data_IF_683916584122
#
_entry.id   IF_683916584122
#
_cell.length_a   1.000
_cell.length_b   1.000
_cell.length_c   1.000
_cell.angle_alpha   90.00
_cell.angle_beta   90.00
_cell.angle_gamma   90.00
#
_symmetry.space_group_name_H-M   'P 1'
#
loop_
_entity.id
_entity.type
_entity.pdbx_description
1 polymer ?
#
# COMPACT_ATOMS: atom_id res chain seq x y z
N UNK A 1 19.86 26.87 -67.60
CA UNK A 1 20.56 25.42 -66.89
C UNK A 1 21.14 25.97 -65.58
N UNK A 2 21.23 27.19 -65.55
CA UNK A 2 22.43 27.61 -63.95
C UNK A 2 21.66 27.65 -63.10
N UNK A 3 19.96 28.20 -63.38
CA UNK A 3 19.18 28.48 -62.30
C UNK A 3 19.03 26.84 -61.66
N UNK A 4 18.87 25.62 -62.65
CA UNK A 4 18.27 24.58 -61.93
C UNK A 4 19.80 23.92 -61.26
N UNK A 5 20.73 24.31 -61.88
CA UNK A 5 21.89 23.89 -61.08
C UNK A 5 22.16 24.52 -59.59
N UNK A 6 21.70 25.61 -59.38
CA UNK A 6 21.50 26.48 -58.05
C UNK A 6 20.58 26.13 -57.33
N UNK A 7 19.59 25.79 -57.83
CA UNK A 7 17.78 25.18 -56.85
C UNK A 7 18.49 23.97 -56.67
N UNK A 8 18.81 22.98 -57.55
CA UNK A 8 19.27 21.91 -57.00
C UNK A 8 20.46 21.46 -55.50
N UNK A 9 21.43 22.59 -55.99
CA UNK A 9 22.19 22.17 -55.17
C UNK A 9 21.66 23.09 -53.51
N UNK A 10 20.64 24.32 -53.58
CA UNK A 10 20.25 24.52 -52.35
C UNK A 10 19.39 23.53 -51.73
N UNK A 11 18.51 22.69 -52.49
CA UNK A 11 17.98 21.36 -51.89
C UNK A 11 18.67 20.58 -51.39
N UNK A 12 19.84 20.30 -52.21
CA UNK A 12 20.80 19.27 -51.20
C UNK A 12 21.48 19.75 -50.14
N UNK A 13 21.36 21.03 -49.31
CA UNK A 13 22.15 21.42 -48.83
C UNK A 13 20.67 21.64 -47.50
N UNK A 14 19.69 22.32 -48.02
CA UNK A 14 18.56 22.96 -46.92
C UNK A 14 18.16 20.68 -46.20
N UNK A 15 18.12 20.23 -47.28
CA UNK A 15 17.63 18.68 -46.47
C UNK A 15 18.72 18.45 -45.55
N UNK A 16 19.97 18.54 -45.43
CA UNK A 16 20.58 18.19 -44.26
C UNK A 16 20.47 18.65 -42.71
N UNK A 17 20.00 20.04 -43.26
CA UNK A 17 19.98 21.51 -42.43
C UNK A 17 18.47 20.93 -41.71
N UNK A 18 17.38 21.14 -42.61
CA UNK A 18 15.95 20.69 -42.10
C UNK A 18 16.24 19.52 -41.31
N UNK A 19 16.77 18.52 -41.69
CA UNK A 19 17.09 17.29 -41.24
C UNK A 19 17.46 17.36 -39.48
N UNK A 20 18.70 17.86 -39.44
CA UNK A 20 19.53 17.90 -37.98
C UNK A 20 18.83 19.45 -37.58
N UNK A 21 17.94 19.93 -37.75
CA UNK A 21 17.01 20.58 -37.28
C UNK A 21 15.95 19.80 -36.43
N UNK A 22 15.71 19.11 -37.12
CA UNK A 22 14.27 18.43 -36.51
C UNK A 22 14.66 17.27 -35.86
N UNK A 23 16.31 17.07 -35.42
CA UNK A 23 16.69 16.03 -34.88
C UNK A 23 17.25 16.84 -33.98
N UNK A 24 17.75 18.17 -33.56
CA UNK A 24 17.84 18.91 -32.80
C UNK A 24 16.54 19.43 -31.79
N UNK A 25 15.24 19.51 -32.47
CA UNK A 25 14.20 19.74 -31.49
C UNK A 25 14.00 18.51 -30.97
N UNK A 26 13.49 16.96 -31.68
CA UNK A 26 13.73 15.70 -31.29
C UNK A 26 14.02 15.69 -30.17
N UNK A 27 15.88 16.24 -30.21
CA UNK A 27 16.89 15.62 -28.95
C UNK A 27 16.64 16.39 -27.83
N UNK A 28 16.48 18.21 -27.86
CA UNK A 28 16.19 18.71 -27.19
C UNK A 28 15.14 19.33 -26.60
N UNK A 29 14.22 18.66 -27.41
CA UNK A 29 12.91 19.12 -26.93
C UNK A 29 12.66 20.53 -26.27
N UNK A 30 13.26 21.70 -26.72
CA UNK A 30 13.29 23.03 -26.07
C UNK A 30 11.69 23.69 -25.89
N UNK A 31 10.72 23.10 -25.91
CA UNK A 31 9.44 23.24 -25.44
C UNK A 31 9.16 22.38 -24.12
N UNK A 32 10.07 21.79 -23.20
CA UNK A 32 9.84 21.26 -22.38
C UNK A 32 9.27 19.99 -22.13
N UNK A 33 8.51 19.80 -23.47
CA UNK A 33 7.47 18.81 -23.32
C UNK A 33 7.65 17.65 -24.68
N UNK A 34 7.00 16.76 -24.26
CA UNK A 34 7.74 15.49 -25.37
C UNK A 34 6.72 14.41 -24.87
N UNK A 35 5.99 14.20 -26.17
CA UNK A 35 4.51 13.29 -26.07
C UNK A 35 5.13 11.93 -26.92
N UNK A 36 4.09 11.09 -25.93
CA UNK A 36 4.25 9.88 -26.72
C UNK A 36 3.11 9.14 -26.45
N UNK A 37 2.09 8.65 -27.91
CA UNK A 37 1.19 8.00 -28.27
C UNK A 37 1.36 6.83 -28.21
N UNK A 38 0.76 5.54 -27.71
CA UNK A 38 1.01 4.18 -27.97
C UNK A 38 -0.87 3.56 -27.90
N UNK A 39 -1.35 3.08 -29.03
CA UNK A 39 -2.63 2.31 -29.06
C UNK A 39 -2.12 1.05 -29.18
N UNK A 40 -3.19 0.21 -28.29
CA UNK A 40 -2.10 -1.36 -28.41
C UNK A 40 -2.39 -2.21 -29.34
N UNK A 41 -1.12 -2.95 -29.36
CA UNK A 41 -0.71 -3.26 -31.00
C UNK A 41 -0.09 -2.98 -31.81
N UNK A 42 -0.04 -1.14 -31.80
CA UNK A 42 1.22 -1.11 -32.17
C UNK A 42 2.84 -1.29 -31.84
N UNK A 43 3.65 -1.09 -32.31
CA UNK A 43 4.95 -1.40 -31.67
C UNK A 43 5.16 0.31 -31.19
N UNK A 44 5.72 0.14 -30.43
CA UNK A 44 6.31 1.68 -29.70
C UNK A 44 8.20 1.56 -29.36
N UNK A 45 8.91 2.58 -29.16
CA UNK A 45 9.84 2.19 -28.81
C UNK A 45 10.35 2.57 -27.45
N UNK A 46 8.88 3.10 -26.91
CA UNK A 46 8.99 4.00 -25.60
C UNK A 46 7.97 3.57 -24.67
N UNK A 47 6.81 2.90 -25.12
CA UNK A 47 5.74 2.12 -23.87
C UNK A 47 5.89 0.64 -24.96
N UNK A 48 6.47 -0.48 -23.83
CA UNK A 48 6.00 -1.87 -24.43
C UNK A 48 4.43 -2.29 -23.91
N UNK A 49 4.20 -3.06 -24.85
CA UNK A 49 3.36 -3.89 -24.98
C UNK A 49 3.01 -4.16 -23.11
N UNK A 50 1.72 -4.46 -22.95
CA UNK A 50 0.86 -4.96 -21.61
C UNK A 50 1.54 -6.47 -21.23
N UNK A 51 1.98 -6.92 -20.17
CA UNK A 51 2.65 -8.15 -19.86
C UNK A 51 1.95 -8.57 -18.40
N UNK A 52 2.00 -9.76 -17.50
CA UNK A 52 2.59 -11.35 -18.29
C UNK A 52 1.43 -11.50 -19.38
N UNK A 53 1.55 -11.62 -20.66
CA UNK A 53 1.01 -12.21 -21.45
C UNK A 53 -0.17 -13.27 -21.00
N UNK A 54 -0.24 -14.06 -20.00
CA UNK A 54 -1.25 -14.79 -19.01
C UNK A 54 -2.49 -14.07 -18.45
N UNK A 55 -1.71 -12.59 -18.60
CA UNK A 55 -2.96 -12.42 -17.94
C UNK A 55 -3.66 -10.67 -18.51
N UNK A 56 -3.15 -10.73 -19.93
CA UNK A 56 -3.52 -10.16 -21.01
C UNK A 56 -4.31 -10.96 -21.94
N UNK A 57 -5.20 -10.89 -22.75
CA UNK A 57 -6.02 -11.36 -23.65
C UNK A 57 -4.90 -11.01 -24.82
N UNK A 58 -4.67 -11.44 -26.48
CA UNK A 58 -4.71 -10.98 -27.11
C UNK A 58 -5.57 -9.57 -27.44
N UNK A 59 -4.26 -8.92 -27.95
CA UNK A 59 -5.34 -7.72 -28.89
C UNK A 59 -5.91 -7.94 -30.45
N UNK A 60 -7.29 -7.37 -29.99
CA UNK A 60 -8.30 -7.40 -30.94
C UNK A 60 -9.02 -5.95 -31.18
N UNK A 61 -9.89 -5.73 -32.16
CA UNK A 61 -10.70 -4.93 -32.82
C UNK A 61 -11.82 -4.65 -32.20
N UNK A 62 -12.46 -3.88 -31.26
CA UNK A 62 -13.94 -3.83 -30.82
C UNK A 62 -15.14 -3.20 -32.09
N UNK A 63 -15.92 -3.13 -32.11
CA UNK A 63 -17.16 -3.01 -32.81
C UNK A 63 -17.09 -1.13 -33.71
N UNK A 64 -16.33 -0.24 -33.18
CA UNK A 64 -15.88 0.51 -33.63
C UNK A 64 -14.20 1.01 -34.82
N UNK A 65 -13.89 -0.32 -34.36
CA UNK A 65 -12.59 -0.82 -35.09
C UNK A 65 -11.14 -0.46 -34.41
N UNK A 66 -11.62 -0.10 -33.09
CA UNK A 66 -10.63 0.63 -32.06
C UNK A 66 -9.57 -0.97 -31.61
N UNK A 67 -8.19 -0.81 -31.45
CA UNK A 67 -7.29 -1.47 -31.24
C UNK A 67 -7.80 -1.58 -29.93
N UNK A 68 -7.84 -3.30 -29.02
CA UNK A 68 -8.27 -3.10 -27.72
C UNK A 68 -7.46 -4.17 -26.89
N UNK A 69 -6.86 -4.15 -26.02
CA UNK A 69 -6.62 -5.69 -25.31
C UNK A 69 -6.81 -5.56 -23.74
N UNK A 70 -7.83 -6.94 -23.37
CA UNK A 70 -8.43 -6.87 -21.91
C UNK A 70 -7.37 -7.42 -20.65
N UNK A 71 -7.21 -6.26 -19.94
CA UNK A 71 -6.32 -7.01 -18.69
C UNK A 71 -8.00 -8.22 -17.68
N UNK A 72 -6.78 -9.43 -17.83
CA UNK A 72 -7.57 -10.11 -17.10
C UNK A 72 -7.52 -10.91 -15.77
N UNK A 73 -6.16 -10.14 -15.45
CA UNK A 73 -5.65 -10.79 -13.86
C UNK A 73 -4.77 -10.04 -13.61
N UNK A 74 -4.52 -9.75 -12.08
CA UNK A 74 -3.94 -8.78 -11.94
C UNK A 74 -2.54 -9.29 -10.97
N UNK A 75 -1.62 -8.75 -10.98
CA UNK A 75 -1.41 -7.75 -11.50
C UNK A 75 -0.57 -7.51 -12.91
N UNK A 76 -1.25 -6.38 -14.05
CA UNK A 76 -0.76 -6.57 -15.48
C UNK A 76 0.18 -4.98 -15.36
N UNK A 77 0.94 -5.14 -16.17
CA UNK A 77 2.87 -4.11 -16.22
C UNK A 77 3.32 -3.73 -17.68
N UNK A 78 3.49 -2.78 -17.42
CA UNK A 78 4.11 -2.09 -19.02
C UNK A 78 5.60 -1.77 -18.75
N UNK A 79 5.97 -0.85 -19.27
CA UNK A 79 7.49 -0.37 -19.16
C UNK A 79 7.49 0.89 -19.86
N UNK A 80 7.98 1.61 -19.49
CA UNK A 80 8.31 3.07 -20.15
C UNK A 80 9.95 3.04 -20.07
N UNK A 81 10.17 3.68 -22.00
CA UNK A 81 11.66 3.79 -22.03
C UNK A 81 11.72 5.13 -22.18
N UNK A 82 11.67 5.82 -21.02
CA UNK A 82 12.19 7.52 -21.16
C UNK A 82 13.22 7.61 -22.08
N UNK A 83 12.69 8.85 -23.00
CA UNK A 83 13.73 9.37 -24.15
C UNK A 83 15.03 10.16 -23.64
N UNK A 84 14.94 10.60 -22.34
CA UNK A 84 16.33 11.63 -21.57
C UNK A 84 15.82 11.40 -19.91
N UNK A 85 16.46 10.37 -19.65
CA UNK A 85 16.65 9.86 -18.01
C UNK A 85 17.40 10.89 -17.16
N UNK A 86 16.90 12.13 -16.28
CA UNK A 86 17.04 13.29 -15.55
C UNK A 86 16.79 14.25 -16.37
N UNK A 87 15.89 14.25 -17.70
CA UNK A 87 15.60 15.75 -17.99
C UNK A 87 14.32 16.31 -17.71
N UNK A 88 13.82 15.31 -17.26
CA UNK A 88 11.88 15.38 -17.13
C UNK A 88 11.58 15.30 -15.53
N UNK A 89 10.89 16.25 -15.02
CA UNK A 89 10.47 16.45 -13.28
C UNK A 89 9.45 15.38 -13.27
N UNK A 90 8.51 15.47 -14.32
CA UNK A 90 7.38 14.43 -14.83
C UNK A 90 6.78 13.85 -15.26
N UNK A 91 6.22 12.62 -15.19
CA UNK A 91 5.46 12.06 -16.39
C UNK A 91 4.13 11.63 -15.86
N UNK A 92 3.43 12.86 -17.21
CA UNK A 92 2.03 12.53 -17.00
C UNK A 92 0.90 11.27 -18.18
N UNK A 93 0.51 10.20 -17.59
CA UNK A 93 -0.21 9.32 -18.55
C UNK A 93 -1.71 9.90 -19.00
N UNK A 94 -2.45 9.64 -19.42
CA UNK A 94 -3.58 10.22 -20.57
C UNK A 94 -3.93 8.13 -20.40
N UNK A 95 -4.77 7.59 -19.61
CA UNK A 95 -5.28 6.20 -19.86
C UNK A 95 -6.57 6.11 -20.19
N UNK A 96 -6.24 5.54 -21.73
CA UNK A 96 -7.77 5.12 -22.16
C UNK A 96 -8.35 3.69 -21.83
N UNK A 97 -9.67 3.54 -21.22
CA UNK A 97 -10.14 1.96 -20.76
C UNK A 97 -11.42 1.70 -20.86
N UNK A 98 -12.36 1.02 -20.57
CA UNK A 98 -12.98 0.78 -19.95
C UNK A 98 -13.22 -0.33 -18.74
N UNK A 99 -13.90 -0.06 -18.07
CA UNK A 99 -14.70 -0.71 -16.56
C UNK A 99 -15.80 -1.04 -16.50
N UNK A 100 -15.91 -2.26 -16.82
CA UNK A 100 -17.66 -2.98 -16.69
C UNK A 100 -17.84 -3.52 -15.08
N UNK A 101 -17.14 -3.61 -14.56
CA UNK A 101 -17.29 -3.80 -13.40
C UNK A 101 -16.18 -3.94 -11.67
N UNK A 102 -15.24 -3.68 -12.17
CA UNK A 102 -14.04 -3.51 -11.21
C UNK A 102 -14.57 -2.27 -9.98
N UNK A 103 -14.43 -2.01 -8.72
CA UNK A 103 -15.02 -1.37 -8.01
C UNK A 103 -13.95 0.06 -8.00
N UNK A 104 -12.65 -0.50 -7.81
CA UNK A 104 -11.56 0.70 -7.68
C UNK A 104 -10.47 0.11 -9.13
N UNK A 105 -9.75 1.02 -9.55
CA UNK A 105 -9.02 0.74 -10.64
C UNK A 105 -7.83 1.79 -10.43
N UNK A 106 -6.73 1.35 -10.27
CA UNK A 106 -5.55 2.32 -9.80
C UNK A 106 -3.98 1.92 -11.13
N UNK A 107 -3.07 3.04 -10.79
CA UNK A 107 -1.81 2.67 -11.99
C UNK A 107 -0.87 2.90 -11.09
N UNK A 108 0.33 2.40 -10.69
CA UNK A 108 0.53 2.55 -9.82
C UNK A 108 2.51 2.34 -10.74
N UNK A 109 3.14 2.61 -10.58
CA UNK A 109 4.42 3.49 -10.60
C UNK A 109 5.38 2.71 -9.50
N UNK A 110 6.57 1.64 -9.96
CA UNK A 110 7.12 1.17 -9.27
C UNK A 110 8.56 2.00 -8.31
N UNK A 111 8.36 1.81 -7.15
CA UNK A 111 8.68 3.52 -5.91
C UNK A 111 10.26 2.39 -5.10
N UNK A 112 10.41 1.00 -5.37
CA UNK A 112 11.72 0.22 -4.94
C UNK A 112 11.58 -1.16 -5.51
N UNK A 113 12.27 -2.08 -4.95
CA UNK A 113 12.23 -3.07 -5.23
C UNK A 113 12.50 -4.36 -4.57
N UNK A 114 13.02 -3.84 -3.22
CA UNK A 114 12.76 -5.19 -1.66
C UNK A 114 12.16 -4.71 -0.82
N UNK A 115 11.04 -5.05 -0.26
CA UNK A 115 9.86 -5.47 -1.40
C UNK A 115 9.53 -4.86 -2.48
N UNK A 116 8.77 -4.94 -4.17
CA UNK A 116 8.43 -4.18 -4.93
C UNK A 116 7.55 -3.38 -3.85
N UNK A 117 7.54 -1.90 -4.06
CA UNK A 117 6.22 -1.01 -4.07
C UNK A 117 6.17 -0.13 -4.64
N UNK A 118 4.77 0.30 -4.91
CA UNK A 118 4.42 1.09 -6.06
C UNK A 118 3.79 1.72 -5.15
N UNK A 119 3.71 3.23 -6.19
CA UNK A 119 3.04 4.82 -6.19
C UNK A 119 1.90 4.42 -6.52
N UNK A 120 0.87 4.10 -6.60
CA UNK A 120 -0.33 3.92 -6.86
C UNK A 120 -1.27 5.83 -6.95
N UNK A 121 -2.22 5.90 -8.28
CA UNK A 121 -2.87 6.41 -8.30
C UNK A 121 -3.74 5.85 -8.92
N UNK A 122 -5.71 6.75 -8.09
CA UNK A 122 -6.63 6.56 -9.34
C UNK A 122 -6.84 6.22 -11.11
N UNK A 123 -7.33 5.36 -11.43
CA UNK A 123 -7.71 5.73 -12.77
C UNK A 123 -8.99 6.06 -12.46
N UNK A 124 -9.69 4.84 -11.80
CA UNK A 124 -11.34 4.83 -11.33
C UNK A 124 -11.50 4.84 -10.20
N UNK A 125 -12.72 4.95 -9.55
CA UNK A 125 -13.59 4.67 -8.46
C UNK A 125 -14.97 4.50 -8.64
N UNK A 126 -15.43 3.53 -9.06
CA UNK A 126 -16.98 3.43 -9.27
C UNK A 126 -17.91 3.73 -7.84
N UNK A 127 -17.07 3.31 -6.77
CA UNK A 127 -17.92 3.81 -5.30
C UNK A 127 -18.09 5.71 -5.14
N UNK A 128 -17.53 5.93 -5.98
CA UNK A 128 -17.20 7.89 -6.01
C UNK A 128 -17.62 8.12 -7.58
N UNK A 129 -17.47 7.59 -8.18
CA UNK A 129 -17.92 8.23 -9.51
C UNK A 129 -19.49 7.70 -9.90
N UNK A 130 -20.22 6.55 -9.30
CA UNK A 130 -21.55 6.20 -9.81
C UNK A 130 -22.37 6.26 -8.40
N UNK A 131 -21.75 7.22 -7.27
CA UNK A 131 -22.44 7.76 -5.96
C UNK A 131 -23.99 8.61 -6.69
N UNK A 132 -25.09 8.15 -5.87
CA UNK A 132 -25.57 8.79 -5.82
C UNK A 132 -25.82 10.15 -4.41
N UNK A 133 -25.08 9.53 -3.78
CA UNK A 133 -24.99 10.87 -2.51
C UNK A 133 -24.60 12.47 -3.32
N UNK A 134 -25.03 12.98 -2.06
CA UNK A 134 -24.16 14.72 -2.58
C UNK A 134 -22.97 15.03 -2.16
N UNK A 135 -22.28 15.53 -3.19
CA UNK A 135 -20.78 15.30 -3.59
C UNK A 135 -20.72 16.97 -3.45
N UNK A 136 -19.47 16.89 -2.95
CA UNK A 136 -18.14 18.47 -2.76
C UNK A 136 -17.22 18.05 -3.62
N UNK A 137 -16.79 18.60 -4.43
CA UNK A 137 -15.56 18.55 -4.93
C UNK A 137 -14.81 19.82 -5.06
N UNK A 138 -13.87 19.91 -4.48
CA UNK A 138 -12.93 21.46 -4.04
C UNK A 138 -11.06 21.27 -4.00
N UNK A 139 -10.90 21.88 -4.49
CA UNK A 139 -9.10 21.71 -4.54
C UNK A 139 -8.48 20.02 -5.10
N UNK A 140 -9.02 19.37 -5.96
CA UNK A 140 -9.07 17.84 -6.15
C UNK A 140 -9.34 17.15 -5.44
N UNK A 141 -10.06 17.35 -3.90
CA UNK A 141 -10.87 16.50 -3.09
C UNK A 141 -12.28 16.00 -3.00
N UNK A 142 -12.43 14.85 -2.93
CA UNK A 142 -14.07 14.89 -2.90
C UNK A 142 -14.36 14.65 -1.63
N UNK A 143 -15.62 15.07 -1.37
CA UNK A 143 -16.67 14.60 -0.15
C UNK A 143 -17.64 14.46 -0.69
N UNK A 144 -18.31 13.24 -0.53
CA UNK A 144 -19.06 12.52 -0.79
C UNK A 144 -20.32 12.11 0.54
N UNK A 145 -21.54 12.68 0.72
CA UNK A 145 -22.12 12.95 2.11
C UNK A 145 -23.67 12.10 1.94
N UNK A 146 -23.78 11.21 2.44
CA UNK A 146 -25.23 10.22 2.63
C UNK A 146 -26.15 11.36 2.65
N UNK A 147 -26.20 11.98 3.51
CA UNK A 147 -26.97 13.36 3.95
C UNK A 147 -26.36 14.40 3.94
N UNK A 148 -26.96 15.50 2.95
CA UNK A 148 -26.57 16.62 3.05
C UNK A 148 -26.19 17.61 4.47
N UNK A 149 -25.16 17.25 4.88
CA UNK A 149 -24.64 18.17 6.01
C UNK A 149 -24.18 19.13 6.16
N UNK A 150 -22.63 18.81 5.59
CA UNK A 150 -21.75 19.94 5.19
C UNK A 150 -22.02 20.79 3.53
N UNK A 151 -21.48 21.79 3.38
CA UNK A 151 -22.02 22.80 2.26
C UNK A 151 -20.20 23.13 2.02
N UNK A 152 -19.29 22.79 2.85
CA UNK A 152 -17.87 23.06 1.91
C UNK A 152 -16.69 21.79 2.89
N UNK A 153 -15.62 21.39 1.77
CA UNK A 153 -14.46 20.73 2.76
C UNK A 153 -14.38 21.47 4.49
N UNK A 154 -14.31 23.10 3.76
CA UNK A 154 -13.64 23.99 5.43
C UNK A 154 -14.69 23.73 6.23
N UNK A 155 -16.36 23.41 5.96
CA UNK A 155 -17.13 23.19 7.03
C UNK A 155 -17.07 21.62 7.79
N UNK A 156 -16.34 20.69 7.05
CA UNK A 156 -16.48 18.83 7.21
C UNK A 156 -15.21 19.22 8.25
N UNK A 157 -14.23 19.88 8.09
CA UNK A 157 -13.09 20.15 8.87
C UNK A 157 -13.61 20.75 10.26
N UNK A 158 -14.01 21.55 9.94
CA UNK A 158 -14.12 22.50 11.26
C UNK A 158 -15.49 21.99 12.25
N UNK A 159 -16.07 21.56 12.07
CA UNK A 159 -16.91 20.47 12.55
C UNK A 159 -17.16 18.97 11.89
N UNK A 160 -16.18 17.98 12.14
CA UNK A 160 -16.13 17.03 11.57
C UNK A 160 -17.20 16.02 12.26
N UNK A 161 -17.78 14.67 11.44
CA UNK A 161 -18.45 13.43 12.12
C UNK A 161 -17.86 12.63 12.85
N UNK A 162 -18.31 11.94 13.59
CA UNK A 162 -17.41 10.83 14.15
C UNK A 162 -16.74 9.92 13.33
N UNK A 163 -15.63 9.55 13.70
CA UNK A 163 -14.11 8.88 12.29
C UNK A 163 -15.13 7.66 11.88
N UNK A 164 -15.78 6.49 12.85
CA UNK A 164 -16.65 5.85 12.31
C UNK A 164 -17.43 5.99 11.15
N UNK A 165 -17.51 6.89 11.12
CA UNK A 165 -19.04 7.35 9.89
C UNK A 165 -18.20 7.82 8.67
N UNK A 166 -16.70 7.94 8.98
CA UNK A 166 -15.95 8.27 7.99
C UNK A 166 -15.17 7.25 6.80
N UNK A 167 -15.01 7.24 5.33
CA UNK A 167 -14.11 6.16 4.91
C UNK A 167 -13.28 7.41 4.19
N UNK A 168 -12.15 7.00 3.90
CA UNK A 168 -11.01 7.82 3.16
C UNK A 168 -10.78 6.92 2.10
N UNK A 169 -10.29 7.91 1.04
CA UNK A 169 -9.66 7.12 -0.23
C UNK A 169 -8.41 8.21 -0.88
N UNK A 170 -7.04 7.73 -0.61
CA UNK A 170 -5.91 8.43 -0.80
C UNK A 170 -5.83 9.67 0.02
N UNK A 171 -5.90 10.05 0.93
CA UNK A 171 -6.02 11.02 1.68
C UNK A 171 -6.27 10.81 3.35
N UNK A 172 -5.54 11.76 3.92
CA UNK A 172 -5.69 11.51 5.54
C UNK A 172 -7.00 12.02 5.86
N UNK A 173 -7.95 12.01 7.41
CA UNK A 173 -8.56 12.26 7.93
C UNK A 173 -7.92 13.11 9.01
N UNK A 174 -7.52 14.49 9.20
CA UNK A 174 -6.81 15.15 10.16
C UNK A 174 -7.33 15.76 11.48
N UNK A 175 -8.27 14.92 12.05
CA UNK A 175 -9.18 15.35 13.14
C UNK A 175 -8.52 14.75 13.99
N UNK A 176 -7.67 14.95 15.17
CA UNK A 176 -7.20 14.27 15.99
C UNK A 176 -8.27 13.24 17.07
N UNK A 177 -7.51 11.65 17.18
CA UNK A 177 -8.61 10.75 17.32
C UNK A 177 -8.67 10.49 18.88
N UNK A 178 -9.63 10.69 19.75
CA UNK A 178 -9.61 10.89 21.02
C UNK A 178 -10.86 9.52 21.77
N UNK A 179 -10.33 9.28 22.41
CA UNK A 179 -10.96 8.25 23.29
C UNK A 179 -12.23 8.96 24.50
N UNK A 180 -13.28 9.27 24.58
CA UNK A 180 -14.31 9.67 25.02
C UNK A 180 -14.20 8.83 26.58
N UNK A 181 -13.75 9.18 27.99
CA UNK A 181 -13.92 8.63 29.23
C UNK A 181 -12.62 8.08 29.30
N UNK A 182 -11.60 7.70 28.64
CA UNK A 182 -10.97 7.09 28.93
C UNK A 182 -9.74 7.08 30.32
N UNK A 183 -9.95 6.05 30.77
CA UNK A 183 -8.71 6.56 32.22
C UNK A 183 -7.39 5.62 32.22
N UNK A 184 -6.37 5.99 32.10
CA UNK A 184 -5.24 5.51 32.54
C UNK A 184 -5.36 4.01 33.69
N UNK A 185 -4.82 2.78 33.60
CA UNK A 185 -4.35 2.19 34.56
C UNK A 185 -3.22 2.03 34.89
N UNK A 186 -2.64 1.29 36.20
CA UNK A 186 -1.64 1.14 37.06
C UNK A 186 -1.27 -0.54 36.41
N UNK A 187 -2.69 -0.88 36.20
CA UNK A 187 -2.07 -2.93 35.69
C UNK A 187 -1.73 -3.37 34.75
N UNK A 188 0.05 -3.50 34.66
CA UNK A 188 0.98 -4.39 33.65
C UNK A 188 -0.41 -5.40 32.86
N UNK A 189 0.12 -5.15 31.89
CA UNK A 189 -0.37 -6.20 31.02
C UNK A 189 0.25 -6.93 30.27
N UNK A 190 0.42 -7.96 29.81
CA UNK A 190 1.39 -9.07 29.07
C UNK A 190 0.99 -9.92 28.08
N UNK A 191 1.32 -9.37 27.37
CA UNK A 191 1.46 -9.74 25.93
C UNK A 191 2.71 -11.19 25.86
N UNK A 192 1.64 -12.75 26.35
CA UNK A 192 3.30 -13.62 26.49
C UNK A 192 2.87 -14.67 24.52
N UNK A 193 3.31 -13.72 23.37
CA UNK A 193 3.31 -14.34 22.38
C UNK A 193 4.38 -13.68 21.91
N UNK A 194 5.19 -14.81 21.26
CA UNK A 194 6.89 -14.90 20.51
C UNK A 194 6.36 -14.32 19.37
N UNK A 195 6.84 -12.91 18.99
CA UNK A 195 6.97 -11.97 18.27
C UNK A 195 8.09 -12.13 17.19
N UNK A 196 8.23 -12.58 15.31
CA UNK A 196 9.65 -12.39 15.29
C UNK A 196 9.51 -11.36 14.27
N UNK A 197 10.93 -10.74 14.10
CA UNK A 197 10.86 -9.53 13.62
C UNK A 197 10.40 -8.42 13.59
N UNK A 198 10.98 -7.63 12.29
CA UNK A 198 10.03 -6.28 12.44
C UNK A 198 8.54 -5.68 12.87
N UNK A 199 8.14 -5.30 13.56
CA UNK A 199 6.45 -5.03 13.74
C UNK A 199 5.97 -3.62 14.54
N UNK A 200 4.61 -3.12 13.77
CA UNK A 200 4.31 -1.97 14.03
C UNK A 200 2.91 -2.10 14.87
N UNK A 201 2.91 -1.26 15.88
CA UNK A 201 1.89 -1.18 16.56
C UNK A 201 1.55 0.46 17.00
N UNK A 202 0.32 0.57 17.57
CA UNK A 202 -0.84 1.70 17.94
C UNK A 202 -1.23 1.79 19.62
N UNK A 203 -1.06 2.46 20.10
CA UNK A 203 -1.29 3.16 21.89
C UNK A 203 -1.99 4.15 21.73
N UNK A 204 -2.74 4.46 22.82
CA UNK A 204 -3.22 5.68 23.20
C UNK A 204 -2.95 5.75 24.29
N UNK A 205 -2.63 7.26 24.64
CA UNK A 205 -1.81 7.76 26.34
C UNK A 205 -2.99 9.50 26.19
N UNK A 206 -3.21 9.04 27.75
CA UNK A 206 -4.34 9.97 28.49
C UNK A 206 -3.65 10.29 29.45
N UNK A 207 -2.71 11.02 30.31
CA UNK A 207 -2.48 11.64 31.52
C UNK A 207 -1.42 10.61 32.02
N UNK A 208 -0.85 10.10 31.77
CA UNK A 208 -0.24 8.53 31.62
C UNK A 208 1.53 8.40 31.32
N UNK A 209 2.30 8.28 31.68
CA UNK A 209 3.35 7.67 31.48
C UNK A 209 3.57 6.35 29.88
N UNK A 210 4.05 6.47 29.23
CA UNK A 210 4.21 5.41 27.97
C UNK A 210 5.34 4.74 28.57
N UNK A 211 5.47 3.57 28.92
CA UNK A 211 5.98 2.12 29.40
C UNK A 211 5.64 0.95 28.83
N UNK A 212 6.72 0.34 28.17
CA UNK A 212 7.10 -0.69 27.29
C UNK A 212 7.90 -1.44 28.04
N UNK A 213 8.18 -3.17 28.51
CA UNK A 213 9.52 -3.57 28.52
C UNK A 213 9.20 -4.92 27.59
N UNK A 214 10.11 -5.08 26.58
CA UNK A 214 9.78 -6.25 25.74
C UNK A 214 11.22 -6.35 26.33
N UNK A 215 10.77 -8.29 26.60
CA UNK A 215 11.91 -9.47 26.26
C UNK A 215 12.11 -10.08 25.35
N UNK A 216 13.61 -9.79 24.88
CA UNK A 216 13.82 -10.38 23.50
C UNK A 216 14.60 -11.15 23.57
N UNK A 217 14.89 -12.35 22.15
CA UNK A 217 16.29 -13.40 22.19
C UNK A 217 16.77 -13.09 20.91
N UNK A 218 17.93 -12.96 20.93
CA UNK A 218 18.50 -13.02 19.47
C UNK A 218 18.51 -14.80 19.21
N UNK A 219 18.32 -15.32 17.73
CA UNK A 219 18.75 -16.62 17.40
C UNK A 219 20.19 -16.92 16.63
N UNK A 220 20.45 -15.51 16.43
CA UNK A 220 21.88 -15.94 15.63
C UNK A 220 21.83 -16.45 14.24
N UNK A 221 20.95 -16.52 13.74
CA UNK A 221 20.35 -17.02 12.08
C UNK A 221 20.69 -16.81 11.11
N UNK A 222 20.45 -15.25 11.14
CA UNK A 222 21.13 -14.49 9.91
C UNK A 222 22.28 -13.83 9.97
N UNK A 223 23.06 -13.55 8.69
CA UNK A 223 24.41 -13.07 9.17
C UNK A 223 23.92 -11.32 9.06
N UNK A 224 24.61 -10.70 9.98
CA UNK A 224 24.31 -9.42 10.35
C UNK A 224 24.70 -8.70 11.54
N UNK A 225 24.23 -7.63 11.74
CA UNK A 225 24.37 -6.96 13.17
C UNK A 225 22.99 -7.11 13.35
N UNK A 226 22.62 -7.45 15.10
CA UNK A 226 21.39 -7.31 15.41
C UNK A 226 21.03 -6.69 16.34
N UNK A 227 20.72 -5.59 15.51
CA UNK A 227 20.12 -3.90 16.12
C UNK A 227 18.63 -4.32 16.46
N UNK A 228 18.43 -3.98 17.57
CA UNK A 228 16.63 -4.11 18.43
C UNK A 228 16.54 -2.81 18.41
N UNK A 229 15.97 -2.00 17.95
CA UNK A 229 15.26 -0.71 17.74
C UNK A 229 13.75 -0.78 18.00
N UNK A 230 13.53 -0.16 19.08
CA UNK A 230 11.63 0.46 19.30
C UNK A 230 11.96 1.95 19.26
N UNK A 231 10.96 2.69 18.25
CA UNK A 231 10.93 4.11 17.98
C UNK A 231 9.60 4.37 18.06
N UNK A 232 9.10 5.37 18.87
CA UNK A 232 7.99 6.21 19.14
C UNK A 232 7.86 6.89 18.68
N UNK A 233 6.72 7.51 17.65
CA UNK A 233 6.03 8.53 16.58
C UNK A 233 4.86 8.82 17.34
N UNK A 234 4.17 10.02 17.38
CA UNK A 234 2.94 10.52 17.29
C UNK A 234 2.28 10.67 16.18
N UNK A 235 0.76 11.45 16.26
CA UNK A 235 0.10 11.20 15.16
C UNK A 235 0.73 12.37 13.96
N UNK A 236 1.48 13.48 14.47
CA UNK A 236 2.28 13.86 13.09
C UNK A 236 3.44 13.03 12.20
N UNK A 237 3.70 11.79 12.63
CA UNK A 237 4.91 11.03 12.65
C UNK A 237 6.06 11.61 13.15
N UNK A 238 6.20 12.40 13.98
CA UNK A 238 7.50 13.47 14.93
C UNK A 238 7.87 12.24 15.78
N UNK A 239 9.25 11.28 15.28
CA UNK A 239 9.80 10.48 17.00
C UNK A 239 9.95 11.49 18.40
N UNK A 240 9.10 10.78 18.99
CA UNK A 240 8.83 11.39 20.69
C UNK A 240 10.09 10.30 21.58
N UNK A 241 10.22 8.82 21.46
CA UNK A 241 10.91 8.57 22.01
C UNK A 241 11.51 7.19 21.35
N UNK A 242 12.93 6.32 22.10
CA UNK A 242 13.41 5.85 21.24
C UNK A 242 14.34 4.47 22.44
N UNK A 243 14.35 3.36 22.37
CA UNK A 243 14.85 2.73 22.81
C UNK A 243 15.89 1.63 21.49
N UNK A 244 17.10 1.23 21.88
CA UNK A 244 18.23 0.37 21.15
C UNK A 244 18.28 -0.09 22.35
N UNK A 245 18.78 -1.43 21.68
CA UNK A 245 19.76 -2.40 22.23
C UNK A 245 21.25 -2.27 21.37
N UNK A 246 22.55 -2.73 21.55
CA UNK A 246 23.67 -2.90 20.38
C UNK A 246 23.34 -4.09 20.61
N UNK A 247 24.27 -4.28 19.19
CA UNK A 247 24.35 -6.28 18.99
C UNK A 247 25.29 -6.65 20.18
N UNK A 248 25.08 -7.66 20.23
CA UNK A 248 25.75 -8.61 21.03
C UNK A 248 27.25 -8.95 20.45
N UNK A 249 27.70 -8.60 19.61
CA UNK A 249 28.88 -8.95 18.81
C UNK A 249 29.12 -10.35 18.37
N UNK A 250 27.67 -11.40 18.07
CA UNK A 250 27.98 -12.36 17.38
C UNK A 250 27.79 -12.23 15.99
N UNK A 251 28.47 -11.89 14.80
CA UNK A 251 27.91 -11.93 14.13
C UNK A 251 28.52 -13.17 12.70
N UNK A 252 27.67 -14.37 13.76
CA UNK A 252 27.82 -15.56 12.72
C UNK A 252 26.74 -16.31 13.25
N UNK A 253 26.03 -17.05 11.94
CA UNK A 253 25.09 -17.82 11.91
C UNK A 253 25.75 -19.24 12.54
N UNK A 254 25.81 -19.39 13.94
CA UNK A 254 26.33 -20.61 14.39
C UNK A 254 24.99 -21.30 15.41
N UNK A 255 23.84 -20.71 15.53
CA UNK A 255 22.73 -21.01 15.86
C UNK A 255 23.09 -21.08 17.52
N UNK A 256 23.91 -20.33 18.45
CA UNK A 256 24.35 -20.17 19.92
C UNK A 256 23.57 -19.15 20.18
N UNK A 257 22.57 -19.57 20.68
CA UNK A 257 21.84 -18.29 21.59
C UNK A 257 22.82 -17.86 22.70
N UNK A 258 23.77 -16.99 22.25
CA UNK A 258 25.12 -17.07 23.51
C UNK A 258 24.38 -16.00 24.62
N UNK A 259 22.80 -15.31 24.46
CA UNK A 259 22.70 -14.49 25.87
C UNK A 259 20.99 -15.52 26.07
N UNK A 260 21.05 -15.72 26.90
CA UNK A 260 19.13 -15.61 27.27
C UNK A 260 18.45 -14.71 27.13
N UNK A 261 17.09 -14.33 27.53
CA UNK A 261 16.22 -13.80 27.40
C UNK A 261 16.57 -12.35 28.11
N UNK A 262 16.91 -11.26 26.70
CA UNK A 262 17.52 -10.03 26.46
C UNK A 262 16.49 -8.87 27.60
N UNK A 263 16.52 -8.07 27.58
CA UNK A 263 15.50 -6.91 28.54
C UNK A 263 15.55 -5.48 27.82
N UNK A 264 15.07 -4.64 27.01
CA UNK A 264 14.39 -3.37 26.39
C UNK A 264 13.51 -2.57 27.02
N UNK A 265 13.84 -1.64 27.71
CA UNK A 265 13.22 -0.79 27.98
C UNK A 265 12.54 0.41 27.67
N UNK A 266 11.31 0.63 27.34
CA UNK A 266 10.87 2.03 26.51
C UNK A 266 9.96 2.78 27.65
N UNK A 267 10.44 4.35 27.68
CA UNK A 267 9.94 5.18 28.79
C UNK A 267 9.74 6.36 28.17
N UNK A 268 8.63 6.79 28.28
CA UNK A 268 8.55 8.32 27.85
C UNK A 268 7.39 9.07 28.93
N UNK A 269 7.52 10.20 29.53
CA UNK A 269 6.79 10.86 30.41
C UNK A 269 6.36 12.09 29.76
N UNK A 270 4.83 12.58 30.24
CA UNK A 270 4.63 14.15 29.88
C UNK A 270 3.97 14.23 28.19
N UNK A 271 4.07 12.79 27.98
CA UNK A 271 2.91 12.87 26.32
C UNK A 271 2.15 13.27 26.14
N UNK A 272 2.02 14.42 25.05
CA UNK A 272 0.27 15.03 24.61
C UNK A 272 -0.49 13.74 24.84
N UNK A 273 -1.93 14.16 24.77
CA UNK A 273 -2.77 12.96 24.81
C UNK A 273 -2.90 12.87 23.57
N UNK A 274 -2.92 11.61 23.31
CA UNK A 274 -3.08 10.73 21.22
C UNK A 274 -3.47 9.53 21.12
N UNK A 275 -2.44 9.23 20.02
CA UNK A 275 -2.31 8.17 19.41
C UNK A 275 -1.10 8.48 19.25
N UNK A 276 -0.32 7.26 19.57
CA UNK A 276 1.05 7.02 19.27
C UNK A 276 1.58 5.26 18.57
N UNK A 277 2.63 5.66 17.54
CA UNK A 277 3.23 4.51 16.96
C UNK A 277 4.29 3.82 17.17
N UNK A 278 4.64 2.93 17.73
CA UNK A 278 5.64 2.26 17.96
C UNK A 278 5.99 1.27 16.89
N UNK A 279 7.10 1.28 16.39
CA UNK A 279 7.72 1.08 15.21
C UNK A 279 9.32 0.35 15.94
N UNK A 280 9.18 -1.69 16.10
CA UNK A 280 9.81 -2.24 16.49
C UNK A 280 10.30 -2.70 15.22
N UNK A 281 12.00 -2.10 15.26
CA UNK A 281 12.94 -2.30 14.10
C UNK A 281 13.61 -3.22 14.07
N UNK A 282 13.68 -4.76 13.46
CA UNK A 282 15.01 -5.74 14.10
C UNK A 282 14.78 -6.56 13.15
N UNK A 283 16.12 -7.22 12.83
CA UNK A 283 16.21 -8.31 12.38
C UNK A 283 15.34 -9.40 12.55
N UNK A 284 14.81 -10.57 11.15
CA UNK A 284 14.30 -11.84 11.32
C UNK A 284 14.79 -12.47 12.70
N UNK A 285 15.88 -12.53 13.06
CA UNK A 285 16.34 -13.76 13.58
C UNK A 285 15.93 -13.24 15.31
N UNK A 286 15.18 -11.94 15.20
CA UNK A 286 15.10 -11.54 16.69
C UNK A 286 13.59 -11.78 17.27
N UNK A 287 13.09 -12.84 17.95
CA UNK A 287 12.29 -12.85 18.66
C UNK A 287 11.70 -11.88 19.93
N UNK A 288 10.32 -11.21 19.87
CA UNK A 288 10.49 -10.85 21.50
C UNK A 288 9.20 -11.71 21.85
N UNK A 289 9.56 -12.08 23.04
CA UNK A 289 9.03 -13.04 23.94
C UNK A 289 7.85 -12.80 24.57
N UNK A 290 7.68 -11.58 25.06
CA UNK A 290 6.82 -10.84 25.75
C UNK A 290 6.90 -9.86 25.85
N UNK A 291 6.04 -8.78 25.90
CA UNK A 291 5.60 -7.28 26.05
C UNK A 291 4.81 -7.30 26.94
N UNK A 292 5.06 -6.13 27.88
CA UNK A 292 4.56 -5.76 29.35
C UNK A 292 4.42 -4.39 29.10
N UNK A 293 2.86 -3.93 29.40
CA UNK A 293 2.51 -2.09 29.25
C UNK A 293 1.76 -2.22 30.21
N UNK A 294 1.56 -0.83 30.69
CA UNK A 294 0.63 -0.05 31.54
C UNK A 294 -0.43 0.16 30.55
N UNK A 295 -0.14 0.59 29.02
CA UNK A 295 -1.01 0.92 27.90
C UNK A 295 -2.39 -0.22 28.14
N UNK A 296 -3.17 0.56 27.92
CA UNK A 296 -4.74 -0.28 27.92
C UNK A 296 -5.35 -0.44 26.64
N UNK A 297 -5.03 0.17 25.58
CA UNK A 297 -5.14 -0.09 24.19
C UNK A 297 -3.89 0.01 23.38
N UNK A 298 -3.82 -1.23 22.81
CA UNK A 298 -3.12 -1.94 22.07
C UNK A 298 -3.79 -2.32 20.93
N UNK A 299 -2.92 -2.02 19.87
CA UNK A 299 -2.70 -2.59 18.33
C UNK A 299 -2.03 -2.98 17.34
N UNK A 300 -1.39 -4.17 16.83
CA UNK A 300 -0.37 -4.45 15.79
C UNK A 300 -0.87 -3.42 14.79
N UNK A 301 -0.30 -3.50 13.41
CA UNK A 301 -0.56 -3.20 12.09
C UNK A 301 0.00 -4.09 11.24
N UNK A 302 -1.20 -4.44 9.88
CA UNK A 302 -0.75 -4.71 8.89
C UNK A 302 -0.19 -6.00 8.97
N UNK A 303 0.83 -6.64 9.95
CA UNK A 303 1.50 -7.69 9.52
C UNK A 303 1.44 -8.29 11.07
N UNK A 304 1.58 -9.45 11.32
CA UNK A 304 1.87 -10.41 12.69
C UNK A 304 2.93 -11.33 12.31
N UNK A 305 3.95 -11.33 13.03
CA UNK A 305 4.79 -13.17 12.75
C UNK A 305 4.81 -13.78 14.28
N UNK A 306 4.08 -14.66 13.91
CA UNK A 306 3.99 -15.46 15.63
C UNK A 306 5.13 -16.45 15.48
N UNK A 307 6.27 -16.28 16.18
CA UNK A 307 7.64 -17.07 15.73
C UNK A 307 7.68 -18.09 16.05
N UNK A 308 6.81 -18.65 17.42
CA UNK A 308 7.57 -19.88 18.40
C UNK A 308 7.05 -21.31 17.12
N UNK A 309 8.45 -21.92 16.55
CA UNK A 309 8.59 -22.94 15.61
C UNK A 309 9.16 -23.87 16.56
N UNK A 310 8.98 -25.30 16.31
CA UNK A 310 9.40 -26.76 16.72
C UNK A 310 10.92 -26.69 16.75
N UNK A 311 12.01 -26.36 17.35
CA UNK A 311 13.24 -25.84 18.03
C UNK A 311 13.65 -24.83 18.53
N UNK A 312 12.68 -23.82 18.50
CA UNK A 312 12.89 -22.54 19.19
C UNK A 312 12.72 -22.35 20.77
N UNK A 313 11.17 -22.81 21.10
CA UNK A 313 10.46 -23.16 22.03
C UNK A 313 10.19 -24.47 22.35
N UNK A 314 10.35 -25.26 23.28
CA UNK A 314 9.69 -26.24 23.42
C UNK A 314 8.70 -26.59 24.72
N UNK A 315 7.40 -26.59 24.57
CA UNK A 315 6.41 -26.79 23.37
C UNK A 315 6.19 -25.42 22.47
N UNK A 316 5.81 -25.71 21.05
CA UNK A 316 5.63 -24.36 20.38
C UNK A 316 4.24 -24.27 20.50
N UNK A 317 4.38 -22.59 20.67
CA UNK A 317 2.89 -21.19 20.98
C UNK A 317 2.49 -20.78 19.90
N UNK A 318 1.10 -20.91 19.84
CA UNK A 318 0.29 -20.08 18.88
C UNK A 318 -0.13 -18.91 19.85
N UNK A 319 -0.92 -18.27 19.47
CA UNK A 319 -1.64 -17.40 20.01
C UNK A 319 -3.10 -17.04 19.31
N UNK A 320 -3.96 -16.60 20.12
CA UNK A 320 -5.54 -15.98 19.77
C UNK A 320 -4.99 -14.27 19.72
N UNK A 321 -5.89 -14.08 18.40
CA UNK A 321 -5.88 -12.63 17.96
C UNK A 321 -6.79 -12.28 18.04
N UNK A 322 -7.76 -10.63 17.69
CA UNK A 322 -8.47 -10.15 17.60
C UNK A 322 -8.53 -9.15 16.19
N UNK A 323 -9.42 -9.03 15.11
CA UNK A 323 -8.92 -8.02 13.90
C UNK A 323 -10.34 -7.89 13.93
N UNK A 324 -10.96 -6.42 13.06
CA UNK A 324 -12.09 -6.17 12.33
C UNK A 324 -12.23 -6.36 10.91
N UNK A 325 -10.68 -6.81 10.94
CA UNK A 325 -10.26 -7.10 9.14
C UNK A 325 -11.70 -8.12 8.64
N UNK A 326 -12.20 -7.61 7.54
CA UNK A 326 -12.70 -9.19 6.58
C UNK A 326 -11.84 -9.80 5.88
N UNK A 327 -10.41 -9.72 5.66
CA UNK A 327 -9.59 -10.12 5.04
C UNK A 327 -8.26 -10.64 5.77
N UNK A 328 -7.72 -11.79 5.64
CA UNK A 328 -6.43 -11.79 6.47
C UNK A 328 -6.00 -12.97 5.17
N UNK A 329 -4.51 -12.49 5.29
CA UNK A 329 -4.14 -13.43 4.32
C UNK A 329 -2.99 -14.21 5.06
N UNK A 330 -2.53 -15.66 5.16
CA UNK A 330 -2.01 -16.10 6.00
C UNK A 330 -0.78 -17.21 5.48
N UNK A 331 0.67 -17.40 6.17
CA UNK A 331 1.52 -18.27 5.32
C UNK A 331 2.56 -18.69 6.93
N UNK A 332 3.11 -20.14 6.26
CA UNK A 332 4.08 -20.76 6.97
C UNK A 332 5.36 -20.78 5.38
N UNK A 333 6.81 -20.41 6.47
CA UNK A 333 7.99 -20.92 5.86
C UNK A 333 8.67 -21.97 6.57
N UNK A 334 7.74 -23.12 7.24
CA UNK A 334 8.22 -23.90 7.90
C UNK A 334 7.29 -25.40 7.57
N UNK A 335 7.89 -26.61 7.41
CA UNK A 335 6.92 -28.06 7.45
C UNK A 335 6.19 -27.80 8.72
N UNK A 336 7.16 -27.37 9.79
CA UNK A 336 6.39 -27.42 11.10
C UNK A 336 5.38 -26.16 11.59
N UNK A 337 5.03 -25.38 10.80
CA UNK A 337 3.64 -24.47 10.78
C UNK A 337 2.62 -24.71 10.06
N UNK A 338 2.64 -25.65 9.24
CA UNK A 338 1.58 -26.42 8.68
C UNK A 338 0.50 -26.87 9.75
N UNK A 339 -0.33 -26.43 9.76
CA UNK A 339 -1.79 -26.16 10.46
C UNK A 339 -3.41 -25.75 10.11
N UNK A 340 -4.12 -26.25 11.02
CA UNK A 340 -5.26 -25.94 10.94
C UNK A 340 -5.54 -24.49 11.65
N UNK A 341 -5.77 -23.46 11.16
CA UNK A 341 -6.25 -21.93 11.78
C UNK A 341 -8.10 -21.88 12.06
N UNK A 342 -8.24 -21.31 13.27
CA UNK A 342 -10.14 -21.01 13.27
C UNK A 342 -9.80 -19.55 13.50
N UNK A 343 -10.97 -19.31 12.64
CA UNK A 343 -11.13 -17.56 12.45
C UNK A 343 -12.86 -17.42 12.71
N UNK A 344 -13.36 -16.88 13.21
CA UNK A 344 -14.59 -16.76 14.05
C UNK A 344 -15.32 -18.76 13.88
N UNK A 345 -15.98 -18.88 13.63
CA UNK A 345 -16.74 -20.20 13.17
C UNK A 345 -16.07 -20.67 11.98
N UNK A 346 -15.20 -20.53 11.01
CA UNK A 346 -14.53 -21.11 10.12
C UNK A 346 -13.38 -21.64 10.57
N UNK A 347 -12.47 -22.91 10.00
CA UNK A 347 -11.75 -23.52 9.89
C UNK A 347 -10.97 -23.23 8.64
N UNK A 348 -9.65 -23.58 8.72
CA UNK A 348 -8.59 -23.31 7.43
C UNK A 348 -7.34 -23.68 7.76
N UNK A 349 -6.98 -24.24 6.38
CA UNK A 349 -5.75 -26.08 6.79
C UNK A 349 -4.79 -24.56 6.12
N UNK A 350 -3.32 -24.66 6.69
CA UNK A 350 -2.40 -23.92 5.63
C UNK A 350 -1.77 -25.55 5.55
N UNK A 351 -2.26 -26.04 4.27
CA UNK A 351 -1.54 -27.08 3.34
C UNK A 351 -0.16 -27.45 3.18
N UNK A 352 0.64 -26.38 3.23
CA UNK A 352 2.16 -26.69 2.42
C UNK A 352 2.47 -24.92 3.10
N UNK A 353 4.16 -25.28 2.93
CA UNK A 353 4.72 -23.98 3.27
C UNK A 353 4.99 -23.47 1.85
N UNK A 354 5.02 -21.27 2.19
CA UNK A 354 5.42 -20.87 1.20
C UNK A 354 4.09 -20.29 0.03
N UNK A 355 2.91 -21.07 0.54
CA UNK A 355 1.65 -20.70 -0.18
C UNK A 355 0.95 -19.80 0.82
N UNK A 356 0.56 -19.03 0.24
CA UNK A 356 -0.87 -17.94 1.02
C UNK A 356 -1.68 -18.29 0.66
N UNK A 357 -2.73 -17.80 1.59
CA UNK A 357 -4.00 -18.81 1.69
C UNK A 357 -5.08 -17.49 2.29
N UNK A 358 -5.91 -17.17 1.40
CA UNK A 358 -6.72 -16.06 1.81
C UNK A 358 -8.07 -16.44 3.04
N UNK A 359 -8.09 -16.26 3.94
CA UNK A 359 -9.63 -16.34 4.63
C UNK A 359 -10.25 -14.75 4.54
N UNK A 360 -11.40 -14.68 4.17
CA UNK A 360 -12.70 -13.84 4.28
C UNK A 360 -13.48 -13.80 5.40
N UNK A 361 -13.89 -12.68 6.19
CA UNK A 361 -14.98 -13.03 6.93
C UNK A 361 -16.04 -12.01 6.33
N UNK A 362 -17.42 -12.85 6.85
CA UNK A 362 -18.91 -12.61 7.13
C UNK A 362 -19.31 -11.69 7.63
N UNK A 363 -18.57 -12.16 9.01
CA UNK A 363 -19.59 -11.44 10.32
C UNK A 363 -18.78 -10.25 10.67
N UNK A 364 -19.87 -9.14 11.19
CA UNK A 364 -19.61 -8.11 11.42
C UNK A 364 -18.69 -7.67 12.88
N UNK A 365 -18.06 -6.84 13.28
CA UNK A 365 -17.07 -6.73 14.41
C UNK A 365 -15.76 -7.03 14.64
N UNK A 366 -15.71 -7.53 15.68
CA UNK A 366 -14.44 -7.85 16.44
C UNK A 366 -14.45 -10.02 16.34
N UNK A 367 -13.56 -10.07 15.45
CA UNK A 367 -13.50 -11.58 15.03
C UNK A 367 -12.18 -12.15 15.84
N UNK A 368 -12.36 -13.28 16.37
CA UNK A 368 -11.22 -14.15 16.92
C UNK A 368 -10.57 -14.96 15.58
N UNK A 369 -8.97 -14.88 15.53
CA UNK A 369 -7.91 -15.65 14.91
C UNK A 369 -7.26 -16.65 15.93
N UNK A 370 -7.83 -18.01 16.21
CA UNK A 370 -6.84 -18.84 16.75
C UNK A 370 -5.52 -19.62 15.90
N UNK A 371 -4.59 -19.48 16.18
CA UNK A 371 -3.47 -20.23 15.71
C UNK A 371 -2.95 -21.12 16.82
N UNK A 372 -2.57 -22.06 16.63
CA UNK A 372 -2.41 -22.92 17.48
C UNK A 372 -0.86 -23.12 17.83
N UNK A 373 -0.43 -23.15 16.97
CA UNK A 373 1.48 -23.30 17.10
C UNK A 373 1.59 -22.15 16.18
N UNK A 374 3.19 -21.47 16.43
CA UNK A 374 3.62 -20.79 16.11
C UNK A 374 4.27 -21.29 14.16
N UNK A 375 5.09 -20.32 14.22
CA UNK A 375 5.71 -20.23 12.55
C UNK A 375 4.70 -19.55 11.72
N UNK A 376 3.99 -18.74 11.99
CA UNK A 376 2.25 -17.85 10.99
C UNK A 376 2.78 -16.78 11.25
N UNK A 377 3.01 -16.66 9.28
CA UNK A 377 2.80 -14.75 9.66
C UNK A 377 1.76 -14.78 9.00
N UNK A 378 0.64 -13.46 9.31
CA UNK A 378 -0.39 -13.01 9.18
C UNK A 378 -0.10 -12.08 8.75
N UNK A 379 -1.20 -11.38 7.57
CA UNK A 379 -1.05 -9.92 6.52
C UNK A 379 -2.84 -9.98 6.83
N UNK A 380 -2.79 -8.26 6.72
CA UNK A 380 -4.16 -8.03 7.11
C UNK A 380 -4.22 -6.37 6.58
N UNK A 381 -5.43 -5.75 6.35
CA UNK A 381 -5.80 -4.88 5.91
C UNK A 381 -6.27 -3.83 6.90
N UNK A 382 -6.55 -4.65 8.16
CA UNK A 382 -7.17 -3.85 9.75
C UNK A 382 -6.29 -4.03 10.39
N UNK A 383 -6.65 -4.55 11.90
CA UNK A 383 -5.69 -4.07 13.12
C UNK A 383 -5.24 -5.62 13.89
N UNK A 384 -4.62 -5.74 14.42
CA UNK A 384 -4.90 -7.00 15.37
C UNK A 384 -4.70 -6.45 17.17
N UNK A 385 -5.40 -7.11 17.61
CA UNK A 385 -5.11 -7.32 19.45
C UNK A 385 -4.81 -8.35 19.79
N UNK A 386 -3.99 -8.96 20.82
CA UNK A 386 -4.30 -9.82 21.71
C UNK A 386 -5.47 -9.94 22.68
N UNK A 387 -6.25 -8.77 22.91
CA UNK A 387 -7.34 -9.09 23.69
C UNK A 387 -8.32 -8.28 23.00
N UNK A 388 -9.66 -8.46 23.26
CA UNK A 388 -10.73 -7.86 23.22
C UNK A 388 -10.74 -6.37 23.72
N UNK A 389 -10.34 -6.26 24.88
CA UNK A 389 -10.25 -5.02 25.25
C UNK A 389 -9.17 -4.04 25.27
N UNK A 390 -8.04 -4.78 24.34
CA UNK A 390 -7.18 -3.96 24.47
C UNK A 390 -7.48 -3.61 22.60
N UNK A 391 -8.54 -4.16 22.12
CA UNK A 391 -8.63 -2.99 20.45
C UNK A 391 -8.99 -1.84 20.47
N UNK A 392 -8.31 -1.21 19.91
CA UNK A 392 -9.20 -0.01 19.22
C UNK A 392 -8.87 0.65 17.78
N UNK A 393 -9.50 1.50 16.85
CA UNK A 393 -9.71 1.46 15.62
C UNK A 393 -9.07 2.95 15.72
N UNK A 394 -7.87 3.68 15.62
CA UNK A 394 -7.73 5.10 15.41
C UNK A 394 -7.56 5.69 14.27
N UNK A 395 -7.77 4.93 13.21
CA UNK A 395 -7.71 5.21 11.81
C UNK A 395 -9.10 4.83 11.31
N UNK A 396 -9.25 6.17 10.30
CA UNK A 396 -10.78 6.14 9.69
C UNK A 396 -10.77 5.12 8.83
N UNK A 397 -12.05 4.57 8.53
CA UNK A 397 -11.91 3.58 7.32
C UNK A 397 -11.10 3.74 6.14
N UNK A 398 -10.20 3.41 5.70
CA UNK A 398 -9.56 3.10 3.70
C UNK A 398 -10.59 2.45 3.20
N UNK A 399 -11.56 3.17 2.24
CA UNK A 399 -11.74 2.67 0.93
C UNK A 399 -11.41 1.89 0.35
N UNK A 400 -11.35 0.94 -0.05
CA UNK A 400 -10.45 -0.16 -1.26
C UNK A 400 -11.97 -0.79 -2.06
N UNK A 401 -11.34 -2.00 -2.28
CA UNK A 401 -11.84 -3.17 -3.62
C UNK A 401 -13.20 -3.89 -2.33
N UNK A 402 -12.83 -3.97 -1.41
CA UNK A 402 -12.72 -5.11 -0.31
C UNK A 402 -14.63 -4.20 0.59
N UNK A 403 -14.20 -2.58 0.46
CA UNK A 403 -14.79 -2.00 1.53
C UNK A 403 -16.22 -2.11 1.32
N UNK A 404 -17.40 -2.30 2.02
CA UNK A 404 -18.34 -2.49 1.64
C UNK A 404 -19.47 -1.05 2.99
N UNK A 405 -19.45 0.01 2.33
CA UNK A 405 -19.87 1.42 2.77
C UNK A 405 -20.94 0.94 3.74
N UNK A 406 -21.71 0.55 3.15
CA UNK A 406 -23.60 0.25 3.76
C UNK A 406 -23.29 -0.65 4.76
N UNK A 407 -22.13 -1.57 4.62
CA UNK A 407 -22.17 -2.39 6.31
C UNK A 407 -21.74 -1.99 7.47
N UNK A 408 -20.57 -1.51 7.10
CA UNK A 408 -19.61 -0.31 7.72
C UNK A 408 -20.57 0.62 8.31
N UNK A 409 -21.96 1.26 8.07
CA UNK A 409 -22.74 2.41 8.48
C UNK A 409 -21.95 3.74 7.94
N UNK A 410 -21.27 3.90 6.94
CA UNK A 410 -20.37 5.08 6.03
C UNK A 410 -21.40 5.73 5.73
N UNK A 411 -21.52 7.05 6.49
CA UNK A 411 -22.17 8.26 5.76
C UNK A 411 -21.31 9.24 5.06
N UNK A 412 -20.09 9.28 5.11
CA UNK A 412 -18.94 10.13 4.77
C UNK A 412 -18.24 9.66 3.89
N UNK A 413 -17.71 10.17 2.64
CA UNK A 413 -16.83 9.43 1.96
C UNK A 413 -15.82 10.59 1.68
N UNK A 414 -14.44 10.65 1.90
CA UNK A 414 -13.38 11.58 2.01
C UNK A 414 -12.64 11.59 1.06
N UNK A 415 -12.62 11.68 -0.11
CA UNK A 415 -11.16 11.18 -1.21
C UNK A 415 -10.15 12.62 -1.78
N UNK A 416 -8.96 11.60 -2.00
CA UNK A 416 -8.01 12.87 -2.89
C UNK A 416 -8.35 11.93 -4.54
N UNK A 417 -9.57 12.66 -4.84
CA UNK A 417 -9.79 11.92 -6.60
C UNK A 417 -10.27 12.61 -7.44
N UNK A 418 -9.57 12.52 -9.08
CA UNK A 418 -10.37 13.37 -9.75
C UNK A 418 -10.98 12.11 -11.00
N UNK A 419 -12.25 12.37 -11.02
CA UNK A 419 -12.91 11.60 -11.94
C UNK A 419 -12.76 11.53 -13.47
N UNK A 420 -12.15 10.42 -13.90
CA UNK A 420 -12.04 10.14 -15.14
C UNK A 420 -12.65 10.68 -16.47
N UNK A 421 -12.61 11.38 -17.56
CA UNK A 421 -13.41 12.30 -18.61
C UNK A 421 -14.05 10.68 -19.14
N UNK A 422 -15.11 11.10 -19.57
CA UNK A 422 -16.05 10.26 -20.72
C UNK A 422 -15.07 11.02 -22.35
N UNK A 423 -14.77 10.13 -23.29
CA UNK A 423 -14.66 10.17 -24.73
C UNK A 423 -15.01 8.99 -25.46
N UNK A 424 -16.34 9.64 -25.96
CA UNK A 424 -17.12 8.06 -26.35
C UNK A 424 -17.06 7.37 -25.54
N UNK A 425 -17.02 6.08 -26.13
CA UNK A 425 -17.14 4.84 -24.89
C UNK A 425 -15.79 4.84 -24.10
N UNK A 426 -15.21 5.79 -24.30
CA UNK A 426 -13.87 5.52 -23.47
C UNK A 426 -13.76 5.84 -22.06
N UNK A 427 -13.40 5.35 -20.81
CA UNK A 427 -12.90 6.79 -19.89
C UNK A 427 -11.66 6.91 -20.11
N UNK A 428 -11.33 8.68 -19.57
CA UNK A 428 -9.85 8.97 -19.79
C UNK A 428 -9.53 9.63 -18.48
N UNK A 429 -8.26 8.51 -17.74
CA UNK A 429 -7.90 9.37 -16.99
C UNK A 429 -6.67 9.80 -16.66
N UNK A 430 -6.44 10.92 -16.52
CA UNK A 430 -4.68 11.75 -16.14
C UNK A 430 -4.14 11.02 -15.11
N UNK A 431 -3.19 10.88 -15.20
CA UNK A 431 -2.28 10.57 -13.66
C UNK A 431 -0.98 11.29 -13.95
N UNK A 432 -0.49 12.10 -12.94
CA UNK A 432 0.82 12.66 -13.07
C UNK A 432 1.63 11.49 -12.34
N UNK A 433 2.75 11.37 -12.12
CA UNK A 433 4.17 10.70 -11.55
C UNK A 433 5.34 11.98 -11.56
N UNK A 434 5.91 11.91 -10.40
CA UNK A 434 7.14 12.37 -10.07
C UNK A 434 8.38 11.49 -10.32
N UNK A 435 9.10 12.04 -11.75
CA UNK A 435 9.79 11.09 -12.06
C UNK A 435 11.07 10.89 -11.03
N UNK A 436 11.28 11.69 -10.29
CA UNK A 436 12.54 11.19 -9.17
C UNK A 436 11.72 9.76 -7.78
N UNK A 437 10.85 9.78 -7.85
CA UNK A 437 9.67 8.85 -7.21
C UNK A 437 9.49 7.75 -7.89
N UNK A 438 9.35 7.73 -9.22
CA UNK A 438 10.09 6.08 -9.70
C UNK A 438 11.39 5.22 -9.76
N UNK A 439 11.14 4.14 -9.02
CA UNK A 439 12.50 3.14 -9.47
C UNK A 439 12.63 2.90 -10.46
N UNK A 440 13.70 3.09 -10.77
CA UNK A 440 14.18 2.38 -12.49
C UNK A 440 15.04 1.37 -12.40
N UNK A 441 14.85 0.24 -13.07
CA UNK A 441 15.33 -0.74 -13.49
C UNK A 441 15.54 -0.97 -14.96
N UNK A 442 16.68 -1.25 -15.24
CA UNK A 442 17.70 -1.60 -16.68
C UNK A 442 17.01 -0.50 -17.61
N UNK A 443 17.26 1.18 -17.07
CA UNK A 443 16.86 2.17 -17.92
C UNK A 443 15.20 2.39 -18.17
N UNK A 444 14.28 1.57 -17.72
CA UNK A 444 13.10 1.15 -17.86
C UNK A 444 12.01 1.85 -16.34
N UNK A 445 11.22 2.20 -16.88
CA UNK A 445 9.74 2.66 -15.37
C UNK A 445 9.03 1.75 -15.43
N UNK A 446 8.85 0.92 -14.52
CA UNK A 446 7.92 0.12 -14.26
C UNK A 446 6.63 0.64 -14.40
N UNK A 447 5.23 0.51 -14.68
CA UNK A 447 3.98 0.60 -14.18
C UNK A 447 3.46 -1.05 -14.41
N UNK A 448 2.27 -1.04 -12.90
CA UNK A 448 1.13 -1.92 -13.17
C UNK A 448 0.35 -1.54 -12.36
N UNK A 449 -0.98 -1.60 -13.43
CA UNK A 449 -2.20 -2.03 -13.22
C UNK A 449 -2.66 -2.87 -12.04
N UNK A 450 -3.22 -1.76 -11.03
CA UNK A 450 -4.08 -2.48 -9.90
C UNK A 450 -5.27 -2.45 -10.37
N UNK A 451 -5.82 -4.41 -10.57
CA UNK A 451 -7.39 -5.02 -10.74
C UNK A 451 -7.62 -5.43 -9.76
N UNK A 452 -7.97 -4.75 -8.38
CA UNK A 452 -8.08 -5.84 -7.59
C UNK A 452 -9.97 -6.99 -7.43
N UNK A 453 -10.26 -7.86 -7.37
CA UNK A 453 -11.30 -8.33 -7.53
C UNK A 453 -11.09 -8.71 -8.95
N UNK A 454 -10.72 -8.62 -9.99
CA UNK A 454 -10.59 -8.96 -11.29
C UNK A 454 -11.27 -10.00 -11.74
N UNK A 455 -10.26 -11.04 -11.11
CA UNK A 455 -10.64 -12.49 -11.21
C UNK A 455 -11.17 -12.90 -10.34
N UNK A 456 -11.95 -12.48 -8.93
CA UNK A 456 -12.66 -13.44 -8.36
C UNK A 456 -14.11 -12.93 -8.80
N UNK A 457 -14.57 -11.54 -9.78
CA UNK A 457 -16.00 -11.09 -10.50
C UNK A 457 -15.46 -11.92 -11.56
N UNK A 458 -15.00 -12.25 -12.45
CA UNK A 458 -14.21 -12.93 -13.77
C UNK A 458 -14.38 -11.26 -15.06
N UNK A 459 -13.96 -10.24 -13.81
CA UNK A 459 -13.90 -9.03 -14.86
C UNK A 459 -13.08 -9.23 -16.08
N UNK A 460 -13.42 -8.27 -16.76
CA UNK A 460 -11.69 -7.27 -17.63
C UNK A 460 -12.15 -6.08 -17.77
N UNK A 461 -10.62 -5.21 -17.80
CA UNK A 461 -10.31 -3.95 -18.08
C UNK A 461 -10.27 -4.04 -19.50
N UNK A 462 -10.59 -3.11 -20.15
CA UNK A 462 -10.09 -3.25 -21.68
C UNK A 462 -9.46 -1.55 -21.56
N UNK A 463 -8.39 -1.66 -21.94
CA UNK A 463 -6.97 -0.54 -22.30
C UNK A 463 -6.76 -0.66 -24.36
N UNK A 464 -7.22 0.82 -24.60
CA UNK A 464 -7.23 1.26 -25.89
C UNK A 464 -5.43 1.61 -26.24
N UNK A 465 -5.25 2.92 -25.45
CA UNK A 465 -4.64 3.30 -25.57
C UNK A 465 -4.10 4.03 -24.64
N UNK A 466 -2.59 4.58 -24.37
CA UNK A 466 -1.81 5.18 -23.38
C UNK A 466 -1.08 6.00 -24.23
N UNK A 467 -1.24 7.42 -23.28
CA UNK A 467 -0.73 8.58 -24.10
C UNK A 467 -0.14 8.95 -22.74
N UNK A 468 1.40 9.51 -23.40
CA UNK A 468 2.21 10.00 -22.15
C UNK A 468 3.01 11.14 -22.44
N UNK A 469 3.09 11.95 -21.38
CA UNK A 469 3.95 13.72 -21.74
C UNK A 469 4.78 13.67 -20.58
N UNK A 470 5.79 13.93 -20.69
CA UNK A 470 7.39 13.95 -20.35
C UNK A 470 7.53 15.43 -19.82
N UNK A 471 7.69 16.21 -18.90
CA UNK A 471 7.43 17.78 -18.71
C UNK A 471 9.09 18.06 -17.65
N UNK A 472 9.13 18.92 -17.92
CA UNK A 472 10.77 19.85 -17.55
C UNK A 472 9.85 21.43 -17.55
N UNK A 473 10.20 21.60 -15.52
CA UNK A 473 9.67 22.56 -15.14
C UNK A 473 10.92 24.09 -15.26
#
# INVERSE_FOLDING_TARGET
MILLTRLIQLVLIAIPLVVLGWLLNLWFVPSGVFVVTHEVGQSSPFIDEIKPETRVSDVYKNEDGDATQAITEDPAFFFLHPHRKNFFDQVVFDVWFQNASLPIIELGGLAGVNPERYTLYPLHNRLIDESTWNRIDEDGMVLLQREQTYASLADFFANPPPRDAVAVYRTAFDVPYRIDGYQPTSTIQSIDVSLRGHHELKTYIKNEPLSFVFQYMDMNRDEGEDVVQVTVFNENNQPMAEARASDDGNVSDDTVVDHGLKKLILKADGLPEGVYKLVMNTTRDIFFRNIQTQQQKLVFLNTLFIGDEIGYREPSRGATIFTESKRIRIQTRHAQGVQTITAGTQTFEIAQPYAWYTLAFVDEGLESVVVPVGDVEIVTEGKFAFSPSQYFNPDPVSLNAYTTIEQLGIDYVLAQYQSPRQEGDWLVATIPFVAWDVYEEDQTWKFSFSTPLIKELGAELLIHRIDTWFTHY
#
